data_IF_135498013555
#
_entry.id   IF_135498013555
#
_cell.length_a   1.000
_cell.length_b   1.000
_cell.length_c   1.000
_cell.angle_alpha   90.00
_cell.angle_beta   90.00
_cell.angle_gamma   90.00
#
_symmetry.space_group_name_H-M   'P 1'
#
loop_
_entity.id
_entity.type
_entity.pdbx_description
1 polymer ?
#
# COMPACT_ATOMS: atom_id res chain seq x y z
N UNK A 1 -8.75 -17.01 2.88
CA UNK A 1 -7.59 -17.84 3.24
C UNK A 1 -6.76 -17.83 1.64
N UNK A 2 -5.62 -16.54 2.38
CA UNK A 2 -4.59 -16.11 1.46
C UNK A 2 -3.61 -17.19 1.27
N UNK A 3 -3.78 -18.08 0.10
CA UNK A 3 -2.72 -19.60 -0.68
C UNK A 3 -1.36 -18.70 0.02
N UNK A 4 -0.60 -18.95 1.12
CA UNK A 4 0.97 -18.88 1.54
C UNK A 4 1.48 -19.28 -0.02
N UNK A 5 2.07 -18.26 -0.78
CA UNK A 5 3.11 -18.69 -2.05
C UNK A 5 4.19 -19.32 -1.40
N UNK A 6 4.33 -20.46 -2.30
CA UNK A 6 6.10 -21.40 -1.61
C UNK A 6 6.56 -21.28 -3.38
N UNK A 7 7.17 -19.76 -3.55
CA UNK A 7 8.42 -19.10 -4.64
C UNK A 7 9.76 -19.65 -3.89
N UNK A 8 10.70 -20.14 -4.31
CA UNK A 8 11.93 -20.51 -3.95
C UNK A 8 12.63 -18.91 -3.96
N UNK A 9 13.20 -18.19 -3.57
CA UNK A 9 13.88 -17.04 -3.60
C UNK A 9 15.24 -17.16 -4.09
N UNK A 10 16.07 -18.41 -4.37
CA UNK A 10 16.73 -18.24 -6.13
C UNK A 10 15.99 -18.31 -6.83
N UNK A 11 15.10 -18.52 -7.15
CA UNK A 11 13.98 -18.56 -8.26
C UNK A 11 13.90 -16.43 -8.63
N UNK A 12 13.59 -16.06 -7.55
CA UNK A 12 13.33 -14.98 -7.76
C UNK A 12 14.87 -13.71 -7.75
N UNK A 13 15.81 -14.28 -7.41
CA UNK A 13 16.52 -13.49 -7.85
C UNK A 13 17.56 -13.95 -8.81
N UNK A 14 17.38 -15.29 -9.30
CA UNK A 14 17.73 -15.36 -10.56
C UNK A 14 16.96 -15.22 -12.04
N UNK A 15 15.72 -14.76 -11.36
CA UNK A 15 15.06 -14.15 -13.00
C UNK A 15 15.64 -12.62 -13.29
N UNK A 16 14.95 -12.66 -14.48
CA UNK A 16 15.31 -10.82 -15.26
C UNK A 16 14.95 -10.13 -14.16
N UNK A 17 14.95 -8.67 -14.16
CA UNK A 17 14.74 -7.12 -13.45
C UNK A 17 14.38 -7.02 -15.36
N UNK A 18 12.83 -6.51 -14.59
CA UNK A 18 11.37 -5.59 -15.34
C UNK A 18 11.69 -4.29 -14.83
N UNK A 19 11.82 -3.24 -15.43
CA UNK A 19 11.81 -1.90 -15.17
C UNK A 19 10.15 -1.18 -15.33
N UNK A 20 9.74 -1.18 -14.07
CA UNK A 20 8.50 -0.41 -13.72
C UNK A 20 8.43 1.17 -13.95
N UNK A 21 7.83 2.23 -14.84
CA UNK A 21 7.72 3.60 -14.66
C UNK A 21 6.70 3.97 -14.29
N UNK A 22 6.76 4.61 -12.76
CA UNK A 22 5.82 4.87 -12.57
C UNK A 22 5.28 6.20 -12.13
N UNK A 23 4.06 6.87 -12.18
CA UNK A 23 3.18 7.93 -12.05
C UNK A 23 3.59 9.11 -13.08
N UNK A 24 3.20 9.96 -13.18
CA UNK A 24 3.41 11.39 -14.25
C UNK A 24 4.64 12.04 -13.68
N UNK A 25 5.75 11.55 -13.01
CA UNK A 25 7.00 11.72 -12.67
C UNK A 25 8.03 10.87 -13.62
N UNK A 26 7.64 9.76 -13.66
CA UNK A 26 8.52 8.37 -14.52
C UNK A 26 9.30 7.81 -13.73
N UNK A 27 9.12 7.81 -12.64
CA UNK A 27 10.04 7.29 -11.23
C UNK A 27 9.98 5.82 -11.47
N UNK A 28 11.46 5.24 -12.06
CA UNK A 28 11.70 3.76 -12.28
C UNK A 28 12.13 2.52 -11.20
N UNK A 29 11.77 1.92 -11.52
CA UNK A 29 11.71 0.44 -10.58
C UNK A 29 12.03 -0.38 -11.19
N UNK A 30 12.89 -0.91 -10.52
CA UNK A 30 13.84 -2.49 -10.91
C UNK A 30 13.35 -3.82 -10.05
N UNK A 31 12.47 -4.68 -10.89
CA UNK A 31 12.06 -5.32 -9.95
C UNK A 31 12.17 -6.84 -10.36
N UNK A 32 12.25 -8.37 -9.93
CA UNK A 32 12.65 -9.23 -10.29
C UNK A 32 11.30 -10.30 -11.33
N UNK A 33 10.96 -10.34 -12.15
CA UNK A 33 9.68 -10.67 -12.54
C UNK A 33 9.08 -11.60 -12.03
N UNK A 34 9.92 -13.14 -11.66
CA UNK A 34 9.31 -14.01 -10.63
C UNK A 34 8.81 -13.67 -9.06
N UNK A 35 8.79 -12.37 -8.88
CA UNK A 35 8.38 -11.93 -7.32
C UNK A 35 6.51 -11.52 -8.09
N UNK A 36 6.69 -10.62 -9.35
CA UNK A 36 5.49 -9.80 -9.67
C UNK A 36 4.54 -11.19 -10.19
N UNK A 37 5.02 -11.91 -11.61
CA UNK A 37 4.37 -12.77 -12.48
C UNK A 37 3.99 -13.97 -11.42
N UNK A 38 4.08 -14.05 -9.62
CA UNK A 38 3.55 -14.98 -8.87
C UNK A 38 2.42 -14.48 -8.42
N UNK A 39 2.17 -12.95 -8.52
CA UNK A 39 0.98 -12.28 -7.57
C UNK A 39 -0.46 -12.57 -8.42
N UNK A 40 -0.41 -12.34 -9.50
CA UNK A 40 -1.82 -12.78 -10.13
C UNK A 40 -1.36 -13.26 -11.71
N UNK A 41 -2.75 -13.83 -12.02
CA UNK A 41 -2.78 -14.19 -14.38
C UNK A 41 -2.53 -13.29 -14.18
N UNK A 42 -3.43 -11.89 -14.46
CA UNK A 42 -2.58 -10.75 -15.02
C UNK A 42 -1.46 -10.03 -15.26
N UNK A 43 -1.04 -10.14 -13.62
CA UNK A 43 0.91 -9.82 -13.44
C UNK A 43 1.92 -10.44 -14.10
N UNK A 44 1.46 -11.97 -14.00
CA UNK A 44 2.18 -13.18 -15.19
C UNK A 44 2.10 -12.78 -16.34
N UNK A 45 0.43 -12.26 -17.04
CA UNK A 45 0.91 -11.91 -18.40
C UNK A 45 1.47 -10.98 -18.82
N UNK A 46 0.81 -9.79 -18.11
CA UNK A 46 2.16 -8.39 -18.38
C UNK A 46 3.58 -8.72 -18.67
N UNK A 47 3.65 -9.40 -18.07
CA UNK A 47 5.66 -9.76 -17.94
C UNK A 47 5.83 -10.76 -18.83
N UNK A 48 5.22 -11.42 -19.28
CA UNK A 48 5.43 -12.93 -19.83
C UNK A 48 4.99 -13.05 -21.38
N UNK A 49 3.97 -12.48 -22.22
CA UNK A 49 3.18 -12.28 -22.90
C UNK A 49 3.72 -12.29 -24.24
N UNK A 50 5.26 -12.21 -24.82
CA UNK A 50 5.54 -11.37 -25.30
C UNK A 50 4.93 -10.19 -26.37
N UNK A 51 4.63 -9.64 -26.24
CA UNK A 51 4.58 -8.07 -26.44
C UNK A 51 5.61 -7.42 -26.05
N UNK A 52 5.69 -6.14 -26.53
CA UNK A 52 7.14 -5.07 -26.44
C UNK A 52 7.20 -5.22 -25.34
N UNK A 53 6.31 -4.56 -24.57
CA UNK A 53 6.99 -4.51 -22.93
C UNK A 53 7.22 -5.60 -22.51
N UNK A 54 7.17 -6.54 -22.19
CA UNK A 54 7.40 -8.26 -21.68
C UNK A 54 8.87 -8.37 -22.61
N UNK A 55 9.10 -7.78 -23.30
CA UNK A 55 10.02 -8.52 -24.32
C UNK A 55 11.40 -7.63 -23.78
N UNK A 56 11.05 -6.27 -23.76
CA UNK A 56 12.09 -4.91 -23.32
C UNK A 56 12.44 -4.76 -21.79
N UNK A 57 11.35 -5.54 -21.04
CA UNK A 57 11.29 -5.84 -19.65
C UNK A 57 10.86 -4.03 -19.18
N UNK A 58 10.27 -3.49 -20.21
CA UNK A 58 9.73 -2.46 -19.40
C UNK A 58 8.22 -2.15 -19.17
N UNK A 59 7.78 -1.91 -18.01
CA UNK A 59 6.34 -1.56 -17.63
C UNK A 59 5.69 0.03 -17.32
N UNK A 60 5.06 0.83 -18.15
CA UNK A 60 4.75 1.94 -17.65
C UNK A 60 3.24 2.47 -17.18
N UNK A 61 3.28 2.95 -16.02
CA UNK A 61 1.76 3.00 -15.08
C UNK A 61 1.85 4.58 -14.92
N UNK A 62 0.87 5.25 -15.79
CA UNK A 62 0.90 7.03 -15.53
C UNK A 62 0.04 7.64 -14.27
N UNK A 63 -0.94 6.11 -14.00
CA UNK A 63 -2.10 6.57 -13.27
C UNK A 63 -2.25 5.95 -11.80
N UNK A 64 -0.72 5.14 -11.52
CA UNK A 64 -0.54 4.48 -10.38
C UNK A 64 0.50 5.56 -9.47
N UNK A 65 0.68 5.70 -8.41
CA UNK A 65 1.24 6.80 -7.11
C UNK A 65 2.10 5.90 -7.06
N UNK A 66 3.70 6.46 -7.01
CA UNK A 66 5.26 5.29 -6.53
C UNK A 66 4.56 4.50 -5.16
N UNK A 67 4.28 5.41 -4.38
CA UNK A 67 4.14 4.63 -3.02
C UNK A 67 2.94 3.34 -2.88
N UNK A 68 1.71 3.55 -3.54
CA UNK A 68 1.00 2.27 -4.10
C UNK A 68 1.34 1.30 -4.77
N UNK A 69 2.73 1.70 -5.87
CA UNK A 69 3.48 0.48 -6.46
C UNK A 69 4.67 -0.03 -5.29
N UNK A 70 4.86 0.71 -4.45
CA UNK A 70 5.92 0.25 -3.14
C UNK A 70 5.30 -0.76 -2.32
N UNK A 71 4.04 -0.64 -2.28
CA UNK A 71 3.64 -1.41 -1.28
C UNK A 71 3.08 -2.44 -2.08
N UNK A 72 2.92 -2.46 -3.25
CA UNK A 72 2.84 -3.58 -4.00
C UNK A 72 3.78 -4.47 -4.46
N UNK A 73 5.17 -4.01 -4.56
CA UNK A 73 6.38 -5.00 -4.28
C UNK A 73 6.86 -5.27 -3.21
N UNK A 74 6.70 -4.85 -1.75
CA UNK A 74 7.08 -4.89 -0.63
C UNK A 74 6.02 -6.15 -0.54
N UNK A 75 4.48 -6.62 -0.64
CA UNK A 75 3.77 -7.61 -0.96
C UNK A 75 4.64 -8.65 -1.75
N UNK A 76 4.68 -8.06 -2.93
CA UNK A 76 5.85 -9.17 -4.04
C UNK A 76 6.79 -9.87 -3.19
N UNK A 77 7.62 -9.29 -2.32
CA UNK A 77 8.46 -9.86 -1.73
C UNK A 77 8.79 -10.77 -0.30
N UNK A 78 7.76 -10.01 0.45
CA UNK A 78 7.69 -10.12 1.89
C UNK A 78 6.69 -10.54 2.28
N UNK A 79 5.94 -11.11 1.42
CA UNK A 79 4.26 -12.27 1.52
C UNK A 79 3.18 -11.59 2.67
N UNK A 80 3.80 -10.49 3.25
CA UNK A 80 2.64 -9.68 4.33
C UNK A 80 3.31 -8.35 3.57
N UNK A 81 1.45 -7.56 3.95
CA UNK A 81 1.74 -6.59 3.23
C UNK A 81 1.35 -5.46 4.50
N UNK A 82 2.66 -4.91 4.93
CA UNK A 82 2.83 -3.93 5.98
C UNK A 82 2.54 -3.17 5.79
N UNK A 83 0.54 -2.88 5.54
CA UNK A 83 -0.03 -1.57 5.45
C UNK A 83 0.78 -1.21 6.84
N UNK A 84 1.72 0.02 6.17
CA UNK A 84 2.55 1.33 6.99
C UNK A 84 0.67 1.77 7.13
N UNK A 85 0.48 2.10 8.22
CA UNK A 85 -1.01 2.90 8.39
C UNK A 85 -1.29 3.81 7.35
N UNK A 86 -2.26 3.14 6.53
CA UNK A 86 -3.25 3.79 5.56
C UNK A 86 -4.92 4.21 6.68
N UNK A 87 -4.16 4.47 8.16
CA UNK A 87 -4.88 5.55 8.45
C UNK A 87 -5.34 7.10 7.91
N UNK A 88 -6.05 6.54 7.12
CA UNK A 88 -7.14 7.94 6.64
C UNK A 88 -6.04 8.63 5.39
N UNK A 89 -5.98 8.29 4.10
CA UNK A 89 -6.44 8.94 3.28
C UNK A 89 -8.35 9.16 3.04
N UNK A 90 -8.72 9.57 3.85
CA UNK A 90 -9.91 10.31 3.65
C UNK A 90 -9.71 10.91 2.34
N UNK A 91 -10.41 10.43 0.92
CA UNK A 91 -10.83 11.92 0.09
C UNK A 91 -11.88 12.89 1.18
N UNK A 92 -11.19 14.14 0.98
CA UNK A 92 -12.03 15.10 1.85
C UNK A 92 -13.50 14.65 2.01
N UNK A 93 -13.85 14.63 3.68
CA UNK A 93 -14.60 14.54 3.98
C UNK A 93 -14.44 16.32 4.70
N UNK A 94 -15.07 16.93 4.31
CA UNK A 94 -14.94 18.68 4.77
C UNK A 94 -13.99 18.79 6.23
N UNK A 95 -12.50 19.39 6.00
CA UNK A 95 -11.31 19.21 7.21
C UNK A 95 -11.97 20.23 8.02
N UNK A 96 -13.37 20.54 8.15
CA UNK A 96 -13.58 21.44 9.89
C UNK A 96 -14.11 20.89 10.37
N UNK A 97 -14.39 18.94 10.01
CA UNK A 97 -15.48 18.61 10.96
C UNK A 97 -14.41 16.99 12.05
N UNK A 98 -12.94 17.03 12.12
CA UNK A 98 -12.24 16.74 12.85
C UNK A 98 -11.76 17.30 13.75
N UNK A 99 -11.50 18.45 14.24
CA UNK A 99 -10.71 19.61 14.64
C UNK A 99 -12.30 19.30 15.97
N UNK A 100 -13.55 19.74 15.54
CA UNK A 100 -14.92 19.65 16.36
C UNK A 100 -14.86 18.37 16.41
N UNK A 101 -14.49 17.29 15.88
CA UNK A 101 -15.19 15.84 16.39
C UNK A 101 -14.32 15.17 17.71
N UNK A 102 -12.67 15.48 17.68
CA UNK A 102 -11.79 15.45 18.52
C UNK A 102 -11.77 15.91 19.57
N UNK A 103 -12.27 17.42 19.69
CA UNK A 103 -12.74 18.49 20.26
C UNK A 103 -13.32 18.01 21.15
N UNK A 104 -14.73 17.74 20.51
CA UNK A 104 -15.98 17.36 21.69
C UNK A 104 -15.84 16.26 21.83
N UNK A 105 -15.07 15.27 21.77
CA UNK A 105 -14.92 13.84 22.38
C UNK A 105 -13.87 14.11 23.61
N UNK A 106 -12.47 14.75 23.99
CA UNK A 106 -11.62 15.48 24.41
C UNK A 106 -12.46 15.86 25.80
N UNK A 107 -13.26 17.23 25.32
CA UNK A 107 -14.30 17.91 26.10
C UNK A 107 -15.12 17.47 27.32
N UNK A 108 -15.81 16.16 26.37
CA UNK A 108 -17.06 15.70 26.79
C UNK A 108 -15.99 14.23 28.21
N UNK A 109 -15.21 13.95 28.02
CA UNK A 109 -14.21 12.83 28.80
C UNK A 109 -13.77 13.76 30.09
N UNK A 110 -13.88 14.97 29.81
CA UNK A 110 -12.63 15.74 30.66
C UNK A 110 -14.02 16.20 30.87
N UNK A 111 -15.45 16.77 31.05
CA UNK A 111 -16.43 16.75 31.57
C UNK A 111 -16.89 16.15 32.42
N UNK A 112 -17.31 14.72 32.03
CA UNK A 112 -17.34 13.70 32.67
C UNK A 112 -16.45 12.91 33.80
N UNK A 113 -15.71 13.56 33.38
CA UNK A 113 -14.27 13.18 34.87
C UNK A 113 -14.90 14.11 36.19
N UNK A 114 -14.77 15.05 35.48
CA UNK A 114 -14.73 16.88 36.60
C UNK A 114 -16.04 16.67 37.67
N UNK A 115 -17.04 16.02 36.64
CA UNK A 115 -18.62 15.87 37.43
C UNK A 115 -18.36 14.73 38.37
N UNK A 116 -17.71 13.52 38.07
CA UNK A 116 -18.02 12.65 39.12
C UNK A 116 -17.11 12.58 39.98
N UNK A 117 -15.51 13.57 39.50
CA UNK A 117 -14.69 13.85 40.80
C UNK A 117 -15.68 15.00 41.99
N UNK A 118 -16.41 15.91 41.54
CA UNK A 118 -17.35 16.47 41.86
C UNK A 118 -18.44 16.26 42.86
N UNK A 119 -19.38 15.52 42.54
CA UNK A 119 -20.04 14.08 43.06
C UNK A 119 -19.52 13.25 43.98
N UNK A 120 -18.11 13.18 44.34
CA UNK A 120 -17.46 12.13 45.41
C UNK A 120 -17.21 13.00 46.50
N UNK A 121 -17.58 14.12 46.62
CA UNK A 121 -16.56 14.96 47.38
C UNK A 121 -17.66 15.89 48.27
N UNK A 122 -18.74 15.86 48.67
CA UNK A 122 -19.74 15.88 49.54
C UNK A 122 -20.34 15.13 50.46
#
# INVERSE_FOLDING_TARGET
MARKRNIDINVIFKSRLIVFVIGENKVEYNVHEAAISGLSAPLRALVTNGMKESVEGVVAWDEIEPEVFTQLVEFAYGYDLSLHDYDMIEKPMNKNTDEVAIASRSLQQRLLVGTLQALRGR
#
